data_IF_413817868517
#
_entry.id   IF_413817868517
#
_cell.length_a   1.000
_cell.length_b   1.000
_cell.length_c   1.000
_cell.angle_alpha   90.00
_cell.angle_beta   90.00
_cell.angle_gamma   90.00
#
_symmetry.space_group_name_H-M   'P 1'
#
loop_
_entity.id
_entity.type
_entity.pdbx_description
1 polymer ?
#
# COMPACT_ATOMS: atom_id res chain seq x y z
N UNK A 1 -18.47 20.62 17.97
CA UNK A 1 -18.17 19.35 17.65
C UNK A 1 -16.57 19.43 17.44
N UNK A 2 -15.77 18.84 17.85
CA UNK A 2 -14.63 18.36 18.19
C UNK A 2 -14.28 17.05 16.73
N UNK A 3 -13.75 17.73 15.72
CA UNK A 3 -13.59 16.42 15.11
C UNK A 3 -12.60 15.88 15.17
N UNK A 4 -12.34 14.36 15.93
CA UNK A 4 -11.10 13.85 15.79
C UNK A 4 -10.87 13.90 14.42
N UNK A 5 -9.70 14.45 14.01
CA UNK A 5 -8.97 14.20 13.02
C UNK A 5 -8.12 12.94 13.11
N UNK A 6 -8.05 12.67 13.77
CA UNK A 6 -7.30 10.85 14.09
C UNK A 6 -8.28 10.29 13.28
N UNK A 7 -9.33 9.77 14.26
CA UNK A 7 -9.54 8.67 13.81
C UNK A 7 -10.55 9.18 11.99
N UNK A 8 -10.44 9.89 11.85
CA UNK A 8 -10.89 10.19 10.10
C UNK A 8 -9.70 10.10 10.07
N UNK A 9 -8.82 10.23 10.12
CA UNK A 9 -7.18 10.14 8.79
C UNK A 9 -7.12 8.59 8.97
N UNK A 10 -7.40 7.89 10.30
CA UNK A 10 -7.71 6.32 10.11
C UNK A 10 -8.37 5.52 9.50
N UNK A 11 -10.01 5.87 9.33
CA UNK A 11 -10.94 5.42 8.93
C UNK A 11 -10.33 5.98 7.10
N UNK A 12 -9.84 6.65 6.90
CA UNK A 12 -9.68 7.46 5.40
C UNK A 12 -8.64 6.23 4.79
N UNK A 13 -7.94 6.21 5.68
CA UNK A 13 -6.16 5.48 5.14
C UNK A 13 -6.47 3.88 4.68
N UNK A 14 -7.49 3.40 6.05
CA UNK A 14 -8.03 2.12 6.05
C UNK A 14 -8.78 1.78 4.57
N UNK A 15 -10.21 2.77 4.46
CA UNK A 15 -10.73 3.14 3.13
C UNK A 15 -9.77 2.64 2.08
N UNK A 16 -9.02 3.98 1.91
CA UNK A 16 -7.84 3.63 0.48
C UNK A 16 -7.19 2.76 0.73
N UNK A 17 -6.53 2.22 1.61
CA UNK A 17 -5.66 0.72 1.13
C UNK A 17 -6.52 -0.43 0.91
N UNK A 18 -7.69 -0.55 1.19
CA UNK A 18 -8.89 -1.70 0.78
C UNK A 18 -9.07 -1.43 -0.19
N UNK A 19 -9.84 -0.05 -0.74
CA UNK A 19 -10.02 0.52 -2.08
C UNK A 19 -9.00 -0.40 -3.50
N UNK A 20 -7.48 0.27 -2.87
CA UNK A 20 -6.05 0.49 -3.53
C UNK A 20 -5.96 -1.45 -3.73
N UNK A 21 -6.39 -2.22 -3.02
CA UNK A 21 -5.79 -3.93 -2.91
C UNK A 21 -7.28 -4.22 -3.93
N UNK A 22 -8.04 -4.06 -3.96
CA UNK A 22 -9.50 -4.14 -4.64
C UNK A 22 -9.26 -4.25 -5.65
N UNK A 23 -8.69 -2.83 -6.19
CA UNK A 23 -9.01 -2.36 -7.49
C UNK A 23 -7.39 -2.91 -8.17
N UNK A 24 -6.24 -3.36 -6.99
CA UNK A 24 -4.96 -3.91 -7.54
C UNK A 24 -5.16 -5.22 -8.36
N UNK A 25 -5.77 -5.86 -7.36
CA UNK A 25 -6.57 -7.55 -7.59
C UNK A 25 -7.20 -7.45 -8.87
N UNK A 26 -8.38 -6.50 -9.12
CA UNK A 26 -8.99 -6.55 -10.13
C UNK A 26 -8.92 -6.46 -10.99
N UNK A 27 -7.78 -5.16 -11.41
CA UNK A 27 -6.68 -5.06 -12.45
C UNK A 27 -5.80 -6.17 -13.08
N UNK A 28 -5.04 -6.95 -12.15
CA UNK A 28 -4.06 -7.87 -12.48
C UNK A 28 -4.91 -8.92 -13.22
N UNK A 29 -6.25 -9.31 -12.86
CA UNK A 29 -6.94 -10.18 -13.16
C UNK A 29 -7.60 -9.90 -14.71
N UNK A 30 -8.07 -8.73 -14.51
CA UNK A 30 -8.75 -7.93 -15.84
C UNK A 30 -7.39 -7.99 -17.01
N UNK A 31 -6.51 -7.48 -16.44
CA UNK A 31 -5.00 -7.16 -17.28
C UNK A 31 -4.37 -8.55 -17.97
N UNK A 32 -4.41 -9.81 -17.21
CA UNK A 32 -4.03 -11.24 -17.39
C UNK A 32 -5.25 -11.76 -18.65
N UNK A 33 -6.58 -11.71 -18.16
CA UNK A 33 -7.74 -12.11 -19.48
C UNK A 33 -7.34 -11.24 -21.11
N UNK A 34 -7.31 -9.75 -20.34
CA UNK A 34 -7.04 -9.02 -21.70
C UNK A 34 -5.73 -8.53 -22.09
N UNK A 35 -4.97 -9.80 -21.90
CA UNK A 35 -3.58 -9.54 -22.68
C UNK A 35 -2.78 -8.66 -22.58
N UNK A 36 -2.89 -7.73 -21.20
CA UNK A 36 -3.14 -6.45 -21.10
C UNK A 36 -1.60 -5.59 -20.27
N UNK A 37 -0.59 -5.71 -20.69
CA UNK A 37 0.43 -5.20 -19.40
C UNK A 37 0.43 -4.12 -19.08
N UNK A 38 -0.33 -2.99 -19.78
CA UNK A 38 -0.84 -1.98 -19.10
C UNK A 38 -1.42 -1.99 -17.59
N UNK A 39 -2.77 -2.75 -17.75
CA UNK A 39 -3.62 -3.09 -16.61
C UNK A 39 -2.67 -4.12 -15.35
N UNK A 40 -1.95 -4.50 -16.23
CA UNK A 40 -1.56 -5.89 -15.07
C UNK A 40 -0.13 -4.50 -14.07
N UNK A 41 0.39 -3.60 -14.72
CA UNK A 41 1.24 -2.78 -14.44
C UNK A 41 0.66 -1.77 -13.17
N UNK A 42 -0.86 -1.34 -13.65
CA UNK A 42 -1.77 -0.85 -12.71
C UNK A 42 -1.67 -1.10 -11.48
N UNK A 43 -2.21 -2.46 -11.66
CA UNK A 43 -3.03 -3.42 -10.45
C UNK A 43 -1.37 -3.79 -9.42
N UNK A 44 -0.10 -3.69 -10.21
CA UNK A 44 0.76 -3.59 -9.50
C UNK A 44 1.21 -2.62 -8.54
N UNK A 45 1.00 -1.51 -9.17
CA UNK A 45 1.20 0.04 -8.45
C UNK A 45 0.15 0.24 -7.67
N UNK A 46 -1.08 -0.24 -7.34
CA UNK A 46 -1.79 -0.30 -6.52
C UNK A 46 -1.42 -0.90 -5.68
N UNK A 47 -0.63 -2.07 -5.25
CA UNK A 47 0.01 -2.37 -4.01
C UNK A 47 0.95 -1.60 -3.38
N UNK A 48 1.85 -0.96 -4.21
CA UNK A 48 3.14 -0.20 -3.74
C UNK A 48 1.77 0.73 -3.08
N UNK A 49 0.90 1.42 -3.74
CA UNK A 49 -0.19 2.46 -2.67
C UNK A 49 -0.23 2.02 -1.49
N UNK A 50 -0.86 0.74 -1.50
CA UNK A 50 -1.43 0.08 -0.52
C UNK A 50 -0.38 0.22 0.56
N UNK A 51 0.65 -0.51 0.37
CA UNK A 51 1.97 -0.94 1.54
C UNK A 51 2.22 0.85 1.93
N UNK A 52 2.28 2.13 1.40
CA UNK A 52 2.79 3.08 1.88
C UNK A 52 1.27 3.46 2.66
N UNK A 53 -0.01 3.20 1.96
CA UNK A 53 -1.02 3.57 3.37
C UNK A 53 -0.96 2.82 4.45
N UNK A 54 -0.46 1.76 4.59
CA UNK A 54 -0.63 0.95 5.16
C UNK A 54 0.17 1.10 6.99
N UNK A 55 1.63 1.77 6.18
CA UNK A 55 2.34 2.17 6.87
C UNK A 55 2.38 3.81 7.80
N UNK A 56 1.43 4.67 6.67
CA UNK A 56 0.64 5.74 7.45
C UNK A 56 -0.43 5.23 8.63
N UNK A 57 -1.40 4.46 8.10
CA UNK A 57 -2.70 4.01 9.35
C UNK A 57 -1.54 3.49 10.34
N UNK A 58 -0.57 2.98 10.26
CA UNK A 58 0.45 2.28 11.45
C UNK A 58 1.04 3.69 12.12
N UNK A 59 1.63 4.37 11.62
CA UNK A 59 2.00 5.71 12.71
C UNK A 59 0.44 6.16 12.94
N UNK A 60 -0.25 6.48 12.38
CA UNK A 60 -1.36 7.15 13.20
C UNK A 60 -1.56 6.71 14.51
N UNK A 61 -2.06 5.02 14.32
CA UNK A 61 -2.40 4.42 15.01
C UNK A 61 -1.71 4.13 16.59
N UNK A 62 -0.22 4.70 16.24
CA UNK A 62 0.79 4.51 17.51
C UNK A 62 1.20 5.91 18.01
N UNK A 63 0.33 6.94 17.82
CA UNK A 63 1.10 8.52 18.35
C UNK A 63 1.59 8.74 19.45
N UNK A 64 1.89 7.73 20.10
CA UNK A 64 2.23 8.08 21.77
C UNK A 64 3.05 7.22 22.13
N UNK A 65 3.17 6.03 21.62
CA UNK A 65 3.63 4.49 21.93
C UNK A 65 5.13 3.67 21.66
N UNK A 66 6.20 4.72 20.58
CA UNK A 66 6.81 3.70 20.34
C UNK A 66 8.49 4.32 20.50
N UNK A 67 9.23 3.41 20.74
CA UNK A 67 10.98 3.33 20.18
C UNK A 67 11.17 3.53 19.33
N UNK A 68 12.12 4.52 18.65
CA UNK A 68 12.50 4.96 17.41
C UNK A 68 13.28 3.14 17.00
N UNK A 69 13.62 2.51 17.43
CA UNK A 69 13.89 1.34 16.90
C UNK A 69 12.82 0.40 16.11
N UNK A 70 11.72 0.32 16.58
CA UNK A 70 10.64 -0.42 15.93
C UNK A 70 10.04 0.37 14.91
N UNK A 71 10.11 1.63 14.84
CA UNK A 71 9.46 2.24 13.79
C UNK A 71 10.88 2.02 12.58
N UNK A 72 12.21 2.09 12.81
CA UNK A 72 13.15 1.86 11.44
C UNK A 72 13.03 0.25 11.30
N UNK A 73 12.71 -0.44 12.17
CA UNK A 73 11.96 -1.83 11.58
C UNK A 73 11.07 -1.96 10.57
N UNK A 74 9.98 -1.64 10.44
CA UNK A 74 8.87 -1.30 10.08
C UNK A 74 8.99 0.01 8.81
N UNK A 75 9.58 0.65 8.88
CA UNK A 75 10.34 1.33 7.72
C UNK A 75 11.25 0.35 6.55
N UNK A 76 12.07 0.04 7.79
CA UNK A 76 12.53 -1.11 6.63
C UNK A 76 11.94 -1.89 6.09
N UNK A 77 10.74 -2.64 6.80
CA UNK A 77 10.08 -3.64 5.83
C UNK A 77 9.12 -3.35 4.52
N UNK A 78 8.93 -1.56 5.11
CA UNK A 78 7.81 -1.23 3.85
C UNK A 78 8.93 -1.19 2.78
N UNK A 79 10.20 -0.59 2.73
CA UNK A 79 11.47 -0.11 1.88
C UNK A 79 11.29 -1.78 0.92
N UNK A 80 11.43 -2.98 1.48
CA UNK A 80 11.87 -4.16 0.97
C UNK A 80 10.39 -4.60 0.34
N UNK A 81 9.22 -4.56 0.96
CA UNK A 81 8.52 -4.93 -0.07
C UNK A 81 7.96 -4.21 -1.40
N UNK A 82 8.40 -2.62 -1.28
CA UNK A 82 7.80 -1.80 -2.30
C UNK A 82 9.30 -1.97 -3.11
N UNK A 83 10.30 -2.47 -2.61
CA UNK A 83 11.32 -2.99 -3.49
C UNK A 83 10.96 -4.03 -4.47
N UNK A 84 10.57 -5.10 -3.36
CA UNK A 84 10.04 -6.34 -4.07
C UNK A 84 8.83 -6.36 -5.44
N UNK A 85 7.96 -4.83 -4.67
CA UNK A 85 6.55 -4.89 -6.06
C UNK A 85 7.50 -4.43 -7.48
N UNK A 86 8.45 -3.45 -7.29
CA UNK A 86 9.23 -2.94 -8.54
C UNK A 86 10.25 -4.25 -9.16
N UNK A 87 10.67 -5.26 -8.27
CA UNK A 87 11.06 -6.35 -8.93
C UNK A 87 10.60 -6.86 -9.37
N UNK A 88 9.39 -7.78 -9.14
CA UNK A 88 8.49 -8.42 -9.67
C UNK A 88 8.24 -7.53 -11.09
N UNK A 89 7.44 -6.32 -11.42
CA UNK A 89 7.12 -5.89 -11.78
C UNK A 89 8.23 -5.62 -13.44
N UNK A 90 9.81 -5.10 -12.92
CA UNK A 90 10.64 -5.15 -13.98
C UNK A 90 11.13 -6.52 -14.38
N UNK A 91 10.84 -7.50 -13.41
CA UNK A 91 10.62 -9.43 -14.23
C UNK A 91 9.35 -9.65 -15.05
N UNK A 92 8.32 -8.76 -15.14
CA UNK A 92 7.31 -9.21 -16.15
C UNK A 92 7.70 -8.06 -17.37
N UNK A 93 8.01 -7.04 -17.19
CA UNK A 93 8.24 -6.02 -18.32
C UNK A 93 9.02 -6.79 -19.37
N UNK A 94 10.60 -7.30 -18.72
CA UNK A 94 11.57 -7.74 -19.11
C UNK A 94 11.11 -9.24 -20.06
#
# INVERSE_FOLDING_TARGET
MSVNFHRKALVLSYFTVGYNIIEGIVSILAGFLAGSIALIGFGLDSFVESLSGSVMIWRFRKHEQMSEEEEERIEAKAVRLIAYTFFILGAYVL
#
